data_IF_210692965857
#
_entry.id   IF_210692965857
#
_cell.length_a   1.000
_cell.length_b   1.000
_cell.length_c   1.000
_cell.angle_alpha   90.00
_cell.angle_beta   90.00
_cell.angle_gamma   90.00
#
_symmetry.space_group_name_H-M   'P 1'
#
loop_
_entity.id
_entity.type
_entity.pdbx_description
1 polymer ?
#
# COMPACT_ATOMS: atom_id res chain seq x y z
N UNK A 1 22.89 -12.34 -1.36
CA UNK A 1 22.01 -12.14 -2.02
C UNK A 1 20.88 -10.85 -2.27
N UNK A 2 20.98 -10.62 -3.76
CA UNK A 2 20.34 -9.19 -4.16
C UNK A 2 19.07 -9.22 -3.87
N UNK A 3 18.72 -8.03 -2.89
CA UNK A 3 17.37 -7.93 -1.81
C UNK A 3 16.48 -7.25 -2.96
N UNK A 4 15.35 -8.05 -3.22
CA UNK A 4 14.43 -7.64 -3.63
C UNK A 4 13.21 -6.83 -3.12
N UNK A 5 13.25 -5.58 -4.08
CA UNK A 5 12.21 -4.64 -4.41
C UNK A 5 12.99 -3.37 -3.23
N UNK A 6 14.13 -3.27 -3.83
CA UNK A 6 15.15 -2.02 -3.35
C UNK A 6 14.32 -0.55 -3.58
N UNK A 7 13.58 -0.61 -4.42
CA UNK A 7 12.97 0.85 -4.60
C UNK A 7 11.28 1.03 -4.48
N UNK A 8 10.31 0.50 -4.78
CA UNK A 8 9.49 0.39 -5.01
C UNK A 8 8.55 -0.46 -3.96
N UNK A 9 8.65 0.21 -2.88
CA UNK A 9 8.01 -0.66 -1.24
C UNK A 9 7.36 0.73 -0.74
N UNK A 10 6.81 1.18 0.28
CA UNK A 10 6.35 1.90 0.89
C UNK A 10 6.64 1.37 2.74
N UNK A 11 7.30 1.72 3.93
CA UNK A 11 7.20 1.22 4.73
C UNK A 11 6.20 2.28 5.76
N UNK A 12 5.09 1.12 6.14
CA UNK A 12 3.34 1.29 6.97
C UNK A 12 3.71 0.76 8.30
N UNK A 13 5.15 0.66 8.84
CA UNK A 13 5.33 0.04 10.35
C UNK A 13 4.83 1.52 11.20
N UNK A 14 4.13 0.46 12.21
CA UNK A 14 4.43 1.64 13.13
C UNK A 14 4.72 0.98 14.82
N UNK A 15 5.19 1.82 15.68
CA UNK A 15 5.22 1.47 17.21
C UNK A 15 4.48 -0.45 17.17
N UNK A 16 3.32 -0.39 16.96
CA UNK A 16 2.41 -1.32 17.18
C UNK A 16 2.77 -2.66 16.67
N UNK A 17 3.93 -2.50 15.31
CA UNK A 17 4.08 -3.82 14.19
C UNK A 17 4.59 -3.10 13.16
N UNK A 18 4.90 -4.17 12.30
CA UNK A 18 5.16 -3.58 10.69
C UNK A 18 4.59 -4.50 9.78
N UNK A 19 4.58 -3.52 8.86
CA UNK A 19 3.43 -3.81 7.53
C UNK A 19 3.97 -2.86 6.42
N UNK A 20 4.53 -3.89 5.14
CA UNK A 20 4.53 -2.68 4.42
C UNK A 20 4.18 -3.33 2.60
N UNK A 21 4.18 -2.43 1.77
CA UNK A 21 3.50 -2.31 0.59
C UNK A 21 4.30 -2.13 -0.62
N UNK A 22 4.02 -3.08 -1.29
CA UNK A 22 5.42 -3.09 -2.48
C UNK A 22 4.77 -3.03 -3.98
N UNK A 23 5.34 -2.39 -4.60
CA UNK A 23 4.75 -2.16 -5.62
C UNK A 23 5.48 -2.57 -7.26
N UNK A 24 4.54 -2.95 -8.58
CA UNK A 24 4.86 -3.26 -9.93
C UNK A 24 5.98 -2.18 -10.20
N UNK A 25 6.44 -2.31 -10.84
CA UNK A 25 7.68 -1.41 -11.62
C UNK A 25 6.97 -0.74 -12.82
N UNK A 26 6.03 -1.41 -12.95
CA UNK A 26 5.04 -1.01 -14.62
C UNK A 26 3.99 0.04 -14.36
N UNK A 27 3.05 -0.71 -13.39
CA UNK A 27 1.65 -0.22 -13.43
C UNK A 27 1.70 0.32 -11.99
N UNK A 28 2.52 0.38 -11.26
CA UNK A 28 2.47 0.45 -9.85
C UNK A 28 1.36 -0.05 -8.77
N UNK A 29 0.29 -1.24 -8.78
CA UNK A 29 -0.29 -1.98 -8.52
C UNK A 29 0.16 -2.17 -7.33
N UNK A 30 -0.50 -2.14 -6.11
CA UNK A 30 0.50 -2.96 -4.71
C UNK A 30 0.00 -3.70 -4.51
N UNK A 31 0.85 -5.03 -3.93
CA UNK A 31 1.03 -5.85 -2.18
C UNK A 31 1.02 -5.33 -1.62
N UNK A 32 0.42 -5.37 -0.60
CA UNK A 32 0.00 -4.84 1.19
C UNK A 32 0.34 -6.18 1.95
N UNK A 33 1.30 -6.17 2.74
CA UNK A 33 2.26 -7.80 2.85
C UNK A 33 0.94 -7.85 4.92
N UNK A 34 1.35 -8.70 5.13
CA UNK A 34 0.61 -9.37 6.53
C UNK A 34 1.38 -8.24 7.65
N UNK A 35 0.42 -8.48 8.61
CA UNK A 35 0.88 -7.28 9.73
C UNK A 35 1.63 -7.98 10.69
N UNK A 36 2.66 -7.77 11.06
CA UNK A 36 3.61 -8.18 12.18
C UNK A 36 3.99 -7.78 13.17
N UNK A 37 2.77 -8.08 14.56
CA UNK A 37 3.28 -7.26 15.56
C UNK A 37 4.70 -7.67 16.21
N UNK A 38 4.75 -6.11 17.11
CA UNK A 38 6.17 -5.58 17.61
C UNK A 38 5.63 -6.16 18.92
N UNK A 39 7.25 -7.68 18.79
CA UNK A 39 7.03 -8.15 20.54
C UNK A 39 7.44 -7.04 21.79
N UNK A 40 8.17 -5.94 21.24
CA UNK A 40 8.77 -4.90 21.59
C UNK A 40 7.72 -3.68 22.57
N UNK A 41 6.91 -3.52 21.85
CA UNK A 41 5.20 -3.18 22.17
C UNK A 41 4.63 -3.70 22.83
N UNK A 42 4.26 -4.99 22.55
CA UNK A 42 3.49 -6.19 23.85
C UNK A 42 4.59 -5.98 25.18
N UNK A 43 5.52 -5.99 25.11
CA UNK A 43 6.30 -6.19 26.53
C UNK A 43 6.19 -4.54 27.25
N UNK A 44 6.43 -3.75 26.51
CA UNK A 44 5.96 -1.95 26.83
C UNK A 44 4.57 -1.98 27.60
N UNK A 45 3.27 -2.14 26.71
CA UNK A 45 2.20 -2.35 27.15
C UNK A 45 1.75 -3.06 28.85
N UNK A 46 2.26 -4.58 28.52
CA UNK A 46 2.53 -5.36 29.44
C UNK A 46 3.02 -4.70 31.03
N UNK A 47 4.45 -4.03 30.84
CA UNK A 47 4.64 -2.99 31.85
C UNK A 47 4.18 -1.98 32.27
N UNK A 48 3.33 -1.21 31.45
CA UNK A 48 2.71 0.04 31.79
C UNK A 48 1.39 -0.40 32.59
N UNK A 49 0.89 -1.95 32.54
CA UNK A 49 -0.57 -2.22 33.28
C UNK A 49 -0.14 -2.94 34.51
N UNK A 50 1.12 -3.11 34.58
CA UNK A 50 1.73 -3.58 36.14
C UNK A 50 2.33 -2.48 36.82
N UNK A 51 2.83 -1.62 36.05
CA UNK A 51 3.40 -0.58 36.52
C UNK A 51 1.99 0.49 36.81
N UNK A 52 0.85 0.59 36.41
CA UNK A 52 -0.51 0.92 36.75
C UNK A 52 -0.93 0.47 38.09
N UNK A 53 -0.95 -0.81 38.06
CA UNK A 53 -1.30 -1.87 39.22
C UNK A 53 -0.69 -2.10 39.81
N UNK A 54 0.29 -1.75 40.11
CA UNK A 54 1.42 -1.24 41.93
C UNK A 54 1.52 -0.28 42.05
N UNK A 55 0.83 0.71 41.54
CA UNK A 55 0.81 2.01 41.70
C UNK A 55 -0.27 2.02 42.90
N UNK A 56 -1.47 1.91 42.16
CA UNK A 56 -2.63 1.30 43.22
C UNK A 56 -2.44 0.06 44.51
N UNK A 57 -1.66 -0.65 44.46
CA UNK A 57 -1.05 -0.99 45.45
C UNK A 57 0.01 -0.74 46.21
N UNK A 58 0.89 0.31 45.79
CA UNK A 58 1.45 0.87 46.19
C UNK A 58 1.29 2.17 47.41
N UNK A 59 -0.03 2.52 47.02
CA UNK A 59 -0.25 3.54 48.25
C UNK A 59 -0.96 2.62 49.13
N UNK A 60 -1.70 1.28 49.30
CA UNK A 60 -2.17 0.89 50.31
C UNK A 60 -0.88 -0.16 51.44
N UNK A 61 0.58 0.18 50.55
CA UNK A 61 2.13 -0.29 51.51
C UNK A 61 3.03 0.58 51.31
N UNK A 62 2.87 1.61 52.55
CA UNK A 62 3.66 2.75 52.57
C UNK A 62 5.62 2.47 52.49
N UNK A 63 5.79 3.45 51.44
CA UNK A 63 6.91 4.00 51.48
C UNK A 63 8.02 3.43 50.87
N UNK A 64 8.19 1.99 50.36
CA UNK A 64 9.28 1.88 49.43
C UNK A 64 9.38 1.23 48.03
N UNK A 65 8.34 1.48 47.48
CA UNK A 65 8.15 1.77 46.01
C UNK A 65 8.50 2.93 45.24
N UNK A 66 8.70 4.10 45.61
CA UNK A 66 8.68 5.43 45.21
C UNK A 66 9.91 5.23 44.28
N UNK A 67 11.04 4.36 44.10
CA UNK A 67 12.32 4.39 43.67
C UNK A 67 12.42 4.14 42.40
N UNK A 68 11.32 2.54 42.34
CA UNK A 68 11.42 1.83 41.13
C UNK A 68 10.73 2.68 40.04
N UNK A 69 9.64 3.56 40.38
CA UNK A 69 8.28 4.37 39.61
C UNK A 69 9.14 5.06 38.57
N UNK A 70 9.91 5.91 39.41
CA UNK A 70 10.60 6.97 38.59
C UNK A 70 11.73 6.53 37.42
N UNK A 71 12.39 5.20 37.45
CA UNK A 71 13.39 4.71 36.67
C UNK A 71 12.36 4.64 35.18
N UNK A 72 10.87 4.02 35.45
CA UNK A 72 10.46 3.49 34.39
C UNK A 72 9.17 4.90 33.87
N UNK A 73 9.18 5.87 34.48
CA UNK A 73 8.53 6.82 33.49
C UNK A 73 9.34 7.75 32.67
N UNK A 74 10.73 7.77 32.70
CA UNK A 74 11.81 8.04 31.92
C UNK A 74 11.81 7.21 30.52
N UNK A 75 11.84 5.75 30.66
CA UNK A 75 11.95 4.95 30.15
C UNK A 75 10.72 5.07 28.86
N UNK A 76 9.62 5.00 29.33
CA UNK A 76 8.03 5.55 28.66
C UNK A 76 7.95 6.64 27.80
N UNK A 77 9.11 7.86 27.85
CA UNK A 77 8.78 9.06 27.34
C UNK A 77 9.60 8.97 25.95
N UNK A 78 10.48 7.75 25.73
CA UNK A 78 11.34 7.60 24.68
C UNK A 78 10.89 7.28 24.01
N UNK A 79 10.11 6.38 24.03
CA UNK A 79 9.60 5.58 22.72
C UNK A 79 8.50 5.75 21.95
N UNK A 80 7.98 7.47 22.27
CA UNK A 80 6.86 8.58 21.51
C UNK A 80 7.64 9.73 20.28
N UNK A 81 9.00 9.36 20.66
CA UNK A 81 9.16 10.14 19.13
C UNK A 81 9.54 9.34 18.16
N UNK A 82 9.08 9.91 16.80
CA UNK A 82 9.11 9.14 15.70
C UNK A 82 10.46 8.86 14.99
N UNK A 83 10.39 7.80 15.13
CA UNK A 83 11.86 7.04 14.33
C UNK A 83 13.37 7.06 14.88
N UNK A 84 13.87 8.14 15.02
CA UNK A 84 14.98 8.75 15.85
C UNK A 84 15.39 7.94 17.03
N UNK A 85 14.87 6.95 17.70
CA UNK A 85 15.17 7.37 19.60
C UNK A 85 15.11 5.11 19.37
N UNK A 86 14.76 4.32 18.01
CA UNK A 86 13.68 3.03 18.03
C UNK A 86 15.14 2.61 18.86
N UNK A 87 14.55 1.71 19.99
CA UNK A 87 15.33 0.51 20.51
C UNK A 87 16.36 -0.20 19.76
N UNK A 88 17.33 -0.83 19.65
CA UNK A 88 18.20 -1.46 18.46
C UNK A 88 17.39 -3.06 18.62
N UNK A 89 16.10 -3.51 19.43
CA UNK A 89 15.97 -4.64 19.88
C UNK A 89 14.61 -4.39 18.50
N UNK A 90 14.10 -3.57 18.70
CA UNK A 90 12.80 -3.11 17.52
C UNK A 90 13.80 -2.85 15.76
N UNK A 91 14.62 -2.63 16.08
CA UNK A 91 15.13 -2.04 14.57
C UNK A 91 15.64 -3.61 13.78
N UNK A 92 15.95 -4.31 14.82
CA UNK A 92 16.19 -5.85 14.66
C UNK A 92 15.17 -6.90 14.22
N UNK A 93 13.57 -6.39 14.68
CA UNK A 93 12.45 -6.61 14.74
C UNK A 93 12.15 -6.08 13.57
N UNK A 94 12.19 -5.24 13.13
CA UNK A 94 11.46 -4.09 11.59
C UNK A 94 12.44 -4.78 10.30
N UNK A 95 13.43 -5.00 10.37
CA UNK A 95 14.51 -5.67 9.60
C UNK A 95 14.19 -7.26 8.97
N UNK A 96 14.08 -8.09 10.40
CA UNK A 96 13.17 -9.29 10.10
C UNK A 96 11.79 -9.61 9.82
N UNK A 97 11.24 -8.33 10.39
CA UNK A 97 9.92 -8.07 9.64
C UNK A 97 9.51 -7.80 8.09
N UNK A 98 10.46 -6.87 7.44
CA UNK A 98 11.11 -6.43 6.59
C UNK A 98 11.50 -7.74 5.33
N UNK A 99 12.53 -8.54 5.71
CA UNK A 99 12.41 -9.93 5.27
C UNK A 99 11.71 -11.01 5.09
N UNK A 100 11.06 -11.28 5.95
CA UNK A 100 9.68 -11.55 5.94
C UNK A 100 8.47 -11.10 4.93
N UNK A 101 7.98 -9.60 5.11
CA UNK A 101 7.38 -9.35 4.04
C UNK A 101 7.57 -9.06 2.76
N UNK A 102 9.01 -9.02 1.99
CA UNK A 102 10.04 -9.15 1.17
C UNK A 102 9.22 -11.04 0.47
N UNK A 103 9.63 -11.75 1.40
CA UNK A 103 9.28 -12.99 0.76
C UNK A 103 8.10 -13.84 0.17
N UNK A 104 6.61 -13.03 1.41
CA UNK A 104 5.50 -12.81 1.20
C UNK A 104 5.26 -12.38 -0.28
N UNK A 105 5.66 -11.28 -0.53
CA UNK A 105 6.30 -10.11 -1.63
C UNK A 105 6.15 -10.65 -3.10
N UNK A 106 7.37 -11.61 -2.57
CA UNK A 106 8.14 -12.31 -4.01
C UNK A 106 6.86 -13.76 -4.41
N UNK A 107 5.88 -14.02 -3.85
CA UNK A 107 4.53 -14.66 -4.22
C UNK A 107 3.99 -14.32 -5.25
N UNK A 108 3.77 -12.74 -5.08
CA UNK A 108 2.94 -12.01 -5.75
C UNK A 108 3.27 -11.28 -6.77
N UNK A 109 4.99 -11.07 -7.48
CA UNK A 109 5.31 -10.41 -7.95
C UNK A 109 6.32 -11.47 -9.15
N UNK A 110 6.72 -11.34 -10.52
CA UNK A 110 7.67 -11.99 -11.44
C UNK A 110 8.87 -10.71 -11.46
N UNK A 111 9.75 -11.59 -11.71
CA UNK A 111 11.06 -10.66 -12.13
C UNK A 111 11.31 -11.44 -13.43
N UNK A 112 11.28 -10.19 -14.03
CA UNK A 112 11.81 -9.86 -15.80
C UNK A 112 13.09 -10.73 -15.85
N UNK A 113 13.57 -11.64 -16.74
CA UNK A 113 15.05 -11.67 -17.02
C UNK A 113 15.47 -10.91 -17.40
N UNK A 114 14.90 -10.22 -18.15
CA UNK A 114 15.84 -9.11 -19.19
C UNK A 114 15.97 -7.76 -18.74
N UNK A 115 14.77 -7.14 -18.00
CA UNK A 115 15.35 -5.81 -17.38
C UNK A 115 15.11 -5.55 -16.02
N UNK A 116 14.79 -6.97 -15.41
CA UNK A 116 14.93 -7.12 -13.76
C UNK A 116 14.39 -6.59 -12.61
N UNK A 117 13.24 -5.78 -13.40
CA UNK A 117 11.64 -5.48 -12.48
C UNK A 117 11.16 -6.37 -12.11
N UNK A 118 10.07 -5.98 -10.91
CA UNK A 118 9.70 -6.73 -10.61
C UNK A 118 8.10 -6.11 -10.70
N UNK A 119 7.32 -7.28 -11.47
CA UNK A 119 6.23 -6.94 -11.79
C UNK A 119 4.94 -8.01 -11.68
N UNK A 120 3.32 -7.29 -11.29
CA UNK A 120 2.78 -8.05 -11.26
C UNK A 120 2.24 -9.39 -11.91
N UNK A 121 1.06 -9.93 -11.90
CA UNK A 121 0.30 -10.81 -12.98
C UNK A 121 0.39 -10.35 -14.34
N UNK A 122 -0.63 -9.49 -13.88
CA UNK A 122 -0.94 -8.53 -15.63
C UNK A 122 -0.10 -7.68 -15.83
N UNK A 123 1.45 -7.76 -15.44
CA UNK A 123 2.09 -6.94 -15.97
C UNK A 123 3.38 -8.13 -16.77
N UNK A 124 3.11 -9.28 -16.47
CA UNK A 124 4.53 -10.01 -16.45
C UNK A 124 3.12 -11.15 -17.62
N UNK A 125 4.09 -11.27 -19.03
CA UNK A 125 3.97 -12.08 -20.01
C UNK A 125 4.32 -13.91 -19.51
N UNK A 126 4.08 -14.98 -18.89
CA UNK A 126 4.40 -16.08 -18.82
C UNK A 126 4.65 -16.92 -19.95
N UNK A 127 4.29 -16.95 -21.00
CA UNK A 127 4.93 -17.38 -22.35
C UNK A 127 6.62 -17.00 -22.48
N UNK A 128 7.03 -15.77 -22.57
CA UNK A 128 7.96 -15.33 -22.82
C UNK A 128 9.02 -15.18 -21.60
N UNK A 129 8.23 -15.53 -20.37
CA UNK A 129 9.19 -15.40 -19.21
C UNK A 129 9.34 -13.45 -18.50
N UNK A 130 8.67 -12.82 -19.48
CA UNK A 130 9.20 -11.56 -19.42
C UNK A 130 8.49 -10.49 -19.09
N UNK A 131 9.08 -9.41 -18.97
CA UNK A 131 7.63 -8.22 -18.53
C UNK A 131 7.09 -7.79 -19.76
N UNK A 132 5.93 -7.48 -20.02
CA UNK A 132 4.83 -6.96 -21.08
C UNK A 132 5.53 -5.73 -21.51
N UNK A 133 6.91 -4.93 -21.06
CA UNK A 133 7.42 -4.09 -21.65
C UNK A 133 8.52 -4.51 -22.60
N UNK A 134 9.28 -5.92 -21.94
CA UNK A 134 10.29 -6.50 -22.43
C UNK A 134 9.35 -7.44 -24.24
N UNK A 135 8.37 -8.04 -23.67
CA UNK A 135 7.59 -8.51 -24.12
C UNK A 135 6.21 -8.62 -24.52
N UNK A 136 5.59 -7.98 -25.20
CA UNK A 136 4.58 -7.34 -25.59
C UNK A 136 3.68 -8.82 -25.46
N UNK A 137 2.52 -8.86 -24.67
CA UNK A 137 1.12 -9.53 -24.94
C UNK A 137 0.87 -9.47 -26.49
N UNK A 138 0.59 -10.20 -27.77
CA UNK A 138 0.29 -9.76 -28.83
C UNK A 138 -1.01 -9.38 -28.86
N UNK A 139 -2.37 -10.38 -28.53
CA UNK A 139 -3.17 -9.99 -27.89
C UNK A 139 -3.67 -8.39 -27.68
N UNK A 140 -3.09 -8.47 -26.09
CA UNK A 140 -3.60 -6.65 -25.89
C UNK A 140 -3.12 -5.49 -26.59
N UNK A 141 -1.64 -6.32 -26.81
CA UNK A 141 -1.20 -4.98 -28.35
C UNK A 141 -1.66 -4.88 -28.64
N UNK A 142 -2.47 -5.58 -29.81
CA UNK A 142 -3.83 -5.18 -30.78
C UNK A 142 -4.63 -4.98 -30.50
N UNK A 143 -5.44 -5.36 -29.15
CA UNK A 143 -6.28 -4.32 -28.78
C UNK A 143 -6.32 -3.34 -28.68
N UNK A 144 -5.31 -2.72 -27.62
CA UNK A 144 -4.95 -1.75 -27.08
C UNK A 144 -4.61 -0.73 -28.32
N UNK A 145 -3.79 -1.16 -29.48
CA UNK A 145 -3.75 -0.51 -31.00
C UNK A 145 -5.45 -0.49 -31.76
N UNK A 146 -6.10 -1.02 -31.64
CA UNK A 146 -7.50 -1.38 -32.30
C UNK A 146 -8.04 0.22 -31.33
N UNK A 147 -8.00 0.03 -29.70
CA UNK A 147 -8.77 0.91 -28.94
C UNK A 147 -7.96 2.43 -29.08
N UNK A 148 -6.70 2.72 -29.50
CA UNK A 148 -6.28 3.70 -29.72
C UNK A 148 -6.34 4.40 -31.56
N UNK A 149 -7.02 3.93 -32.13
CA UNK A 149 -7.39 4.10 -33.73
C UNK A 149 -8.52 4.30 -33.40
N UNK A 150 -9.96 3.66 -33.04
CA UNK A 150 -10.97 4.06 -32.34
C UNK A 150 -10.74 5.21 -31.72
N UNK A 151 -10.52 5.81 -30.73
CA UNK A 151 -10.42 7.34 -30.38
C UNK A 151 -9.90 7.89 -31.27
N UNK A 152 -9.12 7.81 -32.03
CA UNK A 152 -8.50 8.65 -32.75
C UNK A 152 -9.57 9.33 -33.71
N UNK A 153 -10.45 8.49 -34.41
CA UNK A 153 -11.51 8.60 -35.37
C UNK A 153 -12.48 9.01 -34.66
N UNK A 154 -12.92 8.85 -33.49
CA UNK A 154 -13.90 9.43 -32.65
C UNK A 154 -13.69 10.85 -32.45
N UNK A 155 -12.73 11.43 -32.15
CA UNK A 155 -11.97 12.73 -31.73
C UNK A 155 -11.68 13.36 -33.37
N UNK A 156 -11.61 12.90 -34.14
CA UNK A 156 -11.62 13.20 -35.75
C UNK A 156 -13.31 13.44 -36.20
N UNK A 157 -13.94 12.82 -35.76
CA UNK A 157 -15.29 13.31 -35.99
C UNK A 157 -16.15 14.11 -35.22
N UNK A 158 -15.85 13.90 -33.80
CA UNK A 158 -16.37 15.24 -32.69
C UNK A 158 -15.72 16.68 -33.57
N UNK A 159 -14.57 16.74 -34.00
CA UNK A 159 -14.20 17.79 -34.23
C UNK A 159 -14.41 18.12 -35.31
N UNK A 160 -14.68 17.21 -36.51
CA UNK A 160 -15.33 17.58 -38.02
C UNK A 160 -17.02 17.75 -37.81
N UNK A 161 -17.87 17.34 -36.96
CA UNK A 161 -18.98 17.41 -36.45
C UNK A 161 -19.34 18.97 -36.32
N UNK A 162 -20.20 19.36 -37.12
CA UNK A 162 -20.77 20.66 -36.74
C UNK A 162 -21.25 21.83 -35.57
N UNK A 163 -20.32 22.20 -34.69
CA UNK A 163 -20.58 22.40 -33.53
C UNK A 163 -22.37 22.65 -33.50
N UNK A 164 -23.25 21.43 -32.53
CA UNK A 164 -24.13 21.85 -31.93
C UNK A 164 -24.17 23.62 -31.42
N UNK A 165 -24.83 24.34 -32.22
CA UNK A 165 -25.10 25.66 -31.86
C UNK A 165 -26.56 25.64 -30.90
N UNK A 166 -26.40 25.26 -29.44
CA UNK A 166 -27.88 24.94 -28.99
C UNK A 166 -29.24 25.58 -28.72
N UNK A 167 -29.92 25.87 -29.98
CA UNK A 167 -30.94 26.45 -30.62
C UNK A 167 -31.94 24.95 -29.70
N UNK A 168 -32.00 24.77 -29.25
CA UNK A 168 -33.83 23.59 -28.71
C UNK A 168 -34.53 24.92 -29.37
N UNK A 169 -34.75 24.17 -30.73
CA UNK A 169 -36.52 24.23 -30.96
C UNK A 169 -37.13 23.80 -30.58
N UNK A 170 -37.93 23.91 -29.31
CA UNK A 170 -39.51 23.51 -28.86
C UNK A 170 -40.30 23.25 -29.90
N UNK A 171 -40.23 21.87 -30.77
CA UNK A 171 -41.14 21.62 -31.90
C UNK A 171 -42.57 21.47 -30.57
N UNK A 172 -43.54 22.49 -30.45
CA UNK A 172 -44.73 21.92 -29.81
C UNK A 172 -45.44 21.20 -30.04
N UNK A 173 -45.24 19.64 -29.33
CA UNK A 173 -46.04 18.82 -29.68
C UNK A 173 -47.54 18.92 -29.38
N UNK A 174 -48.19 19.93 -29.77
CA UNK A 174 -49.39 19.79 -29.42
C UNK A 174 -49.86 17.83 -30.25
N UNK A 175 -50.32 17.13 -29.69
CA UNK A 175 -51.10 15.98 -29.17
C UNK A 175 -52.07 16.17 -28.93
N UNK A 176 -52.88 16.24 -30.69
CA UNK A 176 -54.71 16.31 -29.97
C UNK A 176 -55.09 14.33 -29.66
N UNK A 177 -55.53 14.34 -28.80
CA UNK A 177 -56.13 12.97 -28.07
C UNK A 177 -57.50 12.84 -28.80
N UNK A 178 -57.45 12.05 -30.13
CA UNK A 178 -58.59 12.24 -30.32
C UNK A 178 -59.13 11.22 -29.17
N UNK A 179 -60.32 11.39 -28.42
CA UNK A 179 -61.09 10.03 -28.57
C UNK A 179 -62.23 9.66 -29.23
N UNK A 180 -62.07 8.24 -29.23
CA UNK A 180 -63.41 7.48 -29.93
C UNK A 180 -64.03 5.82 -28.74
#
# INVERSE_FOLDING_TARGET
MLKSFTRNYEDNSTDAGFQFTFYCDICHDGYRSSFIESSTYKKGKGLRGLAQGASILGSLVGGAVSNIGYGMERGGHVLSERFEGQSPMWQKEHEHAFECAQNEAQQHFHRCHSCQSWVCDSCFNEDEGLCVECAPRQEIYVAKARAEAMKRNIDEKVETATVWKGELEIHNFTGVYRTS
#
